data_IF_327762247831
#
_entry.id   IF_327762247831
#
_cell.length_a   1.000
_cell.length_b   1.000
_cell.length_c   1.000
_cell.angle_alpha   90.00
_cell.angle_beta   90.00
_cell.angle_gamma   90.00
#
_symmetry.space_group_name_H-M   'P 1'
#
loop_
_entity.id
_entity.type
_entity.pdbx_description
1 polymer ?
#
# COMPACT_ATOMS: atom_id res chain seq x y z
N UNK A 1 3.21 -20.04 18.97
CA UNK A 1 3.01 -20.14 17.21
C UNK A 1 3.39 -18.79 17.11
N UNK A 2 4.45 -18.46 16.47
CA UNK A 2 4.69 -17.11 15.45
C UNK A 2 3.67 -16.46 14.62
N UNK A 3 2.49 -16.02 14.47
CA UNK A 3 1.55 -15.59 14.27
C UNK A 3 2.37 -14.43 12.92
N UNK A 4 2.06 -14.63 11.42
CA UNK A 4 2.54 -14.00 10.41
C UNK A 4 0.77 -13.05 9.83
N UNK A 5 1.20 -12.06 9.61
CA UNK A 5 0.65 -10.80 9.12
C UNK A 5 0.83 -10.31 7.60
N UNK A 6 0.24 -10.42 6.54
CA UNK A 6 0.78 -9.57 5.47
C UNK A 6 -0.81 -8.82 5.08
N UNK A 7 -0.48 -7.77 4.79
CA UNK A 7 -1.71 -6.78 4.09
C UNK A 7 -1.04 -5.56 3.51
N UNK A 8 -1.80 -5.42 2.60
CA UNK A 8 -1.24 -3.82 1.77
C UNK A 8 -1.88 -2.85 2.22
N UNK A 9 -1.28 -1.37 2.48
CA UNK A 9 -1.49 -0.53 2.74
C UNK A 9 -1.14 0.74 1.80
N UNK A 10 -1.32 2.36 2.04
CA UNK A 10 -1.05 3.02 1.20
C UNK A 10 0.03 4.16 2.21
N UNK A 11 0.70 4.86 1.31
CA UNK A 11 1.02 5.80 1.98
C UNK A 11 0.49 7.22 2.57
N UNK A 12 0.18 8.26 3.43
CA UNK A 12 -0.49 9.52 3.30
C UNK A 12 -0.93 10.20 2.01
N UNK A 13 0.37 10.06 1.41
CA UNK A 13 -0.44 11.01 0.07
C UNK A 13 -1.14 9.92 -1.04
N UNK A 14 -1.31 8.47 -1.26
CA UNK A 14 -1.82 7.64 -1.50
C UNK A 14 -3.58 7.48 -0.67
N UNK A 15 -3.24 8.02 0.00
CA UNK A 15 -4.38 7.82 1.11
C UNK A 15 -5.70 9.21 0.92
N UNK A 16 -5.01 9.95 0.63
CA UNK A 16 -5.17 11.56 0.48
C UNK A 16 -5.75 11.24 -1.19
N UNK A 17 -5.15 10.77 -2.03
CA UNK A 17 -6.35 10.52 -3.34
C UNK A 17 -7.39 9.27 -3.32
N UNK A 18 -7.22 8.12 -2.47
CA UNK A 18 -8.03 7.31 -2.66
C UNK A 18 -9.64 7.95 -1.69
N UNK A 19 -9.06 8.48 -0.87
CA UNK A 19 -10.41 9.63 -0.10
C UNK A 19 -10.88 10.44 -1.06
N UNK A 20 -10.45 11.17 -1.97
CA UNK A 20 -10.46 11.97 -3.15
C UNK A 20 -11.36 11.11 -4.14
N UNK A 21 -10.75 10.04 -4.25
CA UNK A 21 -11.54 9.31 -5.42
C UNK A 21 -12.85 8.49 -4.94
N UNK A 22 -13.14 7.91 -3.71
CA UNK A 22 -13.76 7.66 -3.05
C UNK A 22 -15.03 9.29 -3.01
N UNK A 23 -14.84 9.98 -2.61
CA UNK A 23 -15.61 11.47 -2.64
C UNK A 23 -16.77 11.16 -4.20
N UNK A 24 -15.35 11.34 -5.13
CA UNK A 24 -15.83 11.43 -6.31
C UNK A 24 -16.89 10.16 -7.18
N UNK A 25 -17.06 9.33 -5.99
CA UNK A 25 -17.80 7.98 -6.51
C UNK A 25 -19.33 7.96 -5.56
N UNK A 26 -19.42 9.10 -4.90
CA UNK A 26 -20.31 9.67 -3.72
C UNK A 26 -20.12 8.42 -2.78
N UNK A 27 -19.01 8.13 -2.38
CA UNK A 27 -18.99 7.23 -1.10
C UNK A 27 -18.24 7.75 -0.08
N UNK A 28 -19.04 9.09 0.80
CA UNK A 28 -18.16 9.95 1.65
C UNK A 28 -18.04 9.46 2.91
N UNK A 29 -18.87 8.13 3.52
CA UNK A 29 -18.80 7.36 4.52
C UNK A 29 -17.25 6.67 4.62
N UNK A 30 -16.99 5.61 3.21
CA UNK A 30 -15.82 5.21 2.67
C UNK A 30 -14.74 5.13 3.60
N UNK A 31 -14.26 6.02 4.63
CA UNK A 31 -13.14 6.59 5.27
C UNK A 31 -12.18 5.70 5.73
N UNK A 32 -11.13 5.40 4.80
CA UNK A 32 -9.75 4.78 5.07
C UNK A 32 -9.25 5.64 5.83
N UNK A 33 -8.40 5.22 6.96
CA UNK A 33 -7.75 6.13 8.11
C UNK A 33 -6.57 5.40 8.45
N UNK A 34 -6.07 4.32 8.09
CA UNK A 34 -5.19 3.42 8.34
C UNK A 34 -3.86 3.48 6.90
N UNK A 35 -2.82 4.28 6.87
CA UNK A 35 -1.74 4.52 6.22
C UNK A 35 -0.30 4.21 6.97
N UNK A 36 0.94 3.81 5.89
CA UNK A 36 2.17 3.44 6.26
C UNK A 36 2.69 4.38 5.36
N UNK A 37 3.58 5.32 6.08
CA UNK A 37 4.96 5.82 5.01
C UNK A 37 6.26 5.39 4.94
N UNK A 38 6.72 4.89 6.50
CA UNK A 38 7.90 3.96 6.81
C UNK A 38 7.29 2.86 7.60
N UNK A 39 7.65 1.81 7.13
CA UNK A 39 7.47 0.17 7.63
C UNK A 39 8.57 0.36 9.29
N UNK A 40 9.28 1.05 9.15
CA UNK A 40 10.56 0.93 10.65
C UNK A 40 9.29 1.22 11.70
N UNK A 41 8.65 3.11 11.20
CA UNK A 41 8.17 3.56 12.07
C UNK A 41 6.97 2.50 12.63
N UNK A 42 6.73 2.04 11.92
CA UNK A 42 5.76 0.90 12.32
C UNK A 42 5.69 0.32 13.27
N UNK A 43 6.96 -1.14 12.63
CA UNK A 43 7.45 -1.84 13.33
C UNK A 43 8.14 -1.22 14.56
N UNK A 44 8.64 -0.49 14.76
CA UNK A 44 9.06 0.37 16.39
C UNK A 44 7.87 0.71 17.08
N UNK A 45 6.31 1.18 16.61
CA UNK A 45 5.93 1.35 17.01
C UNK A 45 4.82 -0.14 18.12
N UNK A 46 4.92 -1.05 17.40
CA UNK A 46 3.88 -2.20 17.62
C UNK A 46 4.93 -2.76 19.00
N UNK A 47 6.69 -2.37 18.57
CA UNK A 47 7.70 -3.61 19.59
C UNK A 47 7.71 -4.81 19.51
N UNK A 48 6.80 -5.90 19.13
CA UNK A 48 6.51 -7.36 19.41
C UNK A 48 7.08 -7.71 17.75
N UNK A 49 6.85 -6.76 16.93
CA UNK A 49 6.16 -7.42 15.60
C UNK A 49 8.40 -7.51 14.78
N UNK A 50 8.25 -7.97 14.19
CA UNK A 50 9.07 -7.87 12.93
C UNK A 50 9.11 -8.08 11.46
N UNK A 51 9.82 -7.00 10.85
CA UNK A 51 9.21 -6.98 9.34
C UNK A 51 10.17 -7.92 8.83
N UNK A 52 9.68 -9.13 7.55
CA UNK A 52 10.06 -10.13 6.76
C UNK A 52 10.13 -8.90 5.62
N UNK A 53 8.89 -8.54 5.31
CA UNK A 53 8.82 -7.86 3.84
C UNK A 53 8.49 -6.60 3.63
N UNK A 54 8.95 -5.77 2.82
CA UNK A 54 8.01 -4.47 2.07
C UNK A 54 8.31 -3.98 0.58
N UNK A 55 7.35 -4.51 0.24
CA UNK A 55 7.66 -4.02 -1.72
C UNK A 55 6.56 -3.05 -1.52
N UNK A 56 6.69 -2.57 -3.06
CA UNK A 56 5.96 -1.36 -3.76
C UNK A 56 4.77 -2.51 -4.55
N UNK A 57 3.81 -2.37 -4.25
CA UNK A 57 2.66 -3.49 -4.64
C UNK A 57 2.60 -3.61 -5.99
N UNK A 58 2.63 -2.80 -7.12
CA UNK A 58 2.97 -3.42 -8.27
C UNK A 58 3.88 -3.74 -9.26
N UNK A 59 5.28 -3.71 -8.51
CA UNK A 59 6.46 -4.11 -8.76
C UNK A 59 6.03 -5.93 -9.29
N UNK A 60 6.07 -6.71 -9.01
CA UNK A 60 5.92 -8.35 -9.22
C UNK A 60 5.17 -8.40 -9.93
N UNK A 61 4.12 -7.23 -10.44
CA UNK A 61 2.79 -8.09 -11.25
C UNK A 61 3.56 -8.58 -12.63
N UNK A 62 2.79 -9.66 -12.74
CA UNK A 62 3.14 -10.74 -13.76
C UNK A 62 2.32 -9.88 -15.24
N UNK A 63 2.50 -10.37 -16.48
CA UNK A 63 2.15 -9.89 -17.73
C UNK A 63 1.61 -8.12 -17.88
N UNK A 64 2.65 -7.66 -17.18
CA UNK A 64 2.23 -5.94 -17.36
C UNK A 64 1.78 -5.60 -18.49
N UNK A 65 2.51 -6.55 -19.79
CA UNK A 65 2.59 -6.07 -21.14
C UNK A 65 1.24 -6.13 -21.89
N UNK A 66 0.42 -6.74 -21.25
CA UNK A 66 -1.16 -7.00 -21.58
C UNK A 66 -2.59 -5.89 -21.36
N UNK A 67 -1.75 -5.58 -20.36
CA UNK A 67 -2.54 -3.94 -19.30
C UNK A 67 -2.10 -2.84 -20.27
N UNK A 68 -3.21 -2.09 -20.34
CA UNK A 68 -2.96 -0.85 -21.31
C UNK A 68 -2.19 -0.27 -20.82
N UNK A 69 -1.76 0.93 -21.79
CA UNK A 69 -0.43 1.73 -21.16
C UNK A 69 -0.97 2.44 -20.45
N UNK A 70 -1.35 3.49 -20.00
CA UNK A 70 -1.87 4.20 -19.75
C UNK A 70 -1.87 3.23 -17.76
N UNK A 71 -2.81 2.29 -17.66
CA UNK A 71 -2.53 1.61 -16.18
C UNK A 71 -1.25 1.49 -16.17
N UNK A 72 0.00 0.75 -17.07
CA UNK A 72 1.11 0.64 -16.68
C UNK A 72 2.04 1.98 -16.08
N UNK A 73 1.47 2.89 -16.57
CA UNK A 73 2.12 4.17 -16.45
C UNK A 73 2.10 5.20 -14.76
N UNK A 74 0.36 4.99 -14.34
CA UNK A 74 -0.33 4.74 -13.35
C UNK A 74 0.27 3.86 -12.25
N UNK A 75 0.36 2.27 -12.73
CA UNK A 75 1.38 1.67 -11.87
C UNK A 75 2.76 2.26 -11.71
N UNK A 76 3.69 2.35 -12.32
CA UNK A 76 5.07 2.77 -12.27
C UNK A 76 5.20 4.13 -11.17
N UNK A 77 4.17 5.16 -11.78
CA UNK A 77 4.11 6.27 -10.70
C UNK A 77 3.96 5.74 -9.16
N UNK A 78 3.26 4.50 -8.97
CA UNK A 78 2.87 4.55 -7.86
C UNK A 78 3.77 3.78 -7.20
N UNK A 79 4.88 3.18 -7.89
CA UNK A 79 5.71 2.43 -6.85
C UNK A 79 6.66 3.22 -6.98
N UNK A 80 7.12 4.47 -7.54
CA UNK A 80 7.82 5.55 -7.88
C UNK A 80 7.74 6.62 -6.35
N UNK A 81 6.45 6.53 -6.05
CA UNK A 81 5.95 7.31 -5.28
C UNK A 81 5.75 6.45 -3.66
N UNK A 82 5.94 5.33 -4.21
CA UNK A 82 5.36 3.97 -2.82
C UNK A 82 4.40 4.25 -2.41
N UNK A 83 3.61 4.71 -2.91
CA UNK A 83 1.73 4.74 -2.85
C UNK A 83 1.15 3.89 -2.76
N UNK A 84 1.99 2.74 -2.98
CA UNK A 84 0.72 1.54 -2.43
C UNK A 84 1.74 0.03 -1.85
N UNK A 85 1.56 0.02 -0.92
CA UNK A 85 3.03 -1.48 -0.51
C UNK A 85 2.13 -2.89 -0.19
N UNK A 86 2.63 -3.65 -0.19
CA UNK A 86 2.79 -4.73 1.11
C UNK A 86 3.95 -4.84 1.78
N UNK A 87 3.42 -4.88 3.00
CA UNK A 87 3.69 -5.29 4.25
C UNK A 87 3.79 -6.49 4.51
N UNK A 88 4.53 -7.11 5.40
CA UNK A 88 5.14 -8.66 5.78
C UNK A 88 5.50 -8.91 7.32
N UNK A 89 4.88 -8.61 8.09
CA UNK A 89 4.91 -8.53 9.75
C UNK A 89 4.69 -10.28 10.36
N UNK A 90 5.81 -10.24 11.06
CA UNK A 90 5.94 -11.85 11.92
C UNK A 90 5.34 -10.91 13.42
N UNK A 91 4.61 -11.53 14.07
CA UNK A 91 3.96 -10.75 15.45
C UNK A 91 4.85 -11.99 16.77
#
# INVERSE_FOLDING_TARGET
>A
SRVEIVFDTVSKSGMKRTRKYMKQLGKNDALMYFYVDDVNDLVKKLKYAELIKCEDYYVNIENKSKLKFKTRIFMTISDKLHMVKMIHLKL
#
